data_IF_566636425582
#
_entry.id   IF_566636425582
#
_cell.length_a   1.000
_cell.length_b   1.000
_cell.length_c   1.000
_cell.angle_alpha   90.00
_cell.angle_beta   90.00
_cell.angle_gamma   90.00
#
_symmetry.space_group_name_H-M   'P 1'
#
loop_
_entity.id
_entity.type
_entity.pdbx_description
1 polymer ?
#
# COMPACT_ATOMS: atom_id res chain seq x y z
N UNK A 1 -4.10 -27.21 3.79
CA UNK A 1 -3.00 -27.14 3.67
C UNK A 1 -2.64 -26.07 2.59
N UNK A 2 -2.32 -25.20 3.46
CA UNK A 2 -1.45 -23.57 2.29
C UNK A 2 -0.49 -22.90 3.29
N UNK A 3 -0.43 -22.93 4.60
CA UNK A 3 -0.05 -22.16 5.64
C UNK A 3 1.80 -21.25 5.52
N UNK A 4 2.55 -22.35 4.37
CA UNK A 4 3.69 -21.94 4.57
C UNK A 4 4.40 -21.14 3.22
N UNK A 5 3.57 -20.35 2.33
CA UNK A 5 4.28 -19.20 1.26
C UNK A 5 3.46 -18.22 1.71
N UNK A 6 4.29 -17.26 1.86
CA UNK A 6 3.79 -15.95 1.51
C UNK A 6 2.64 -15.92 0.31
N UNK A 7 1.85 -15.15 0.10
CA UNK A 7 0.75 -15.27 -1.05
C UNK A 7 0.92 -13.17 -0.48
N UNK A 8 0.45 -13.06 -1.92
CA UNK A 8 0.08 -11.31 -2.23
C UNK A 8 -1.28 -10.89 -1.99
N UNK A 9 -1.67 -10.64 -0.90
CA UNK A 9 -3.00 -10.17 -1.15
C UNK A 9 -3.59 -8.65 -1.30
N UNK A 10 -2.65 -8.05 -1.52
CA UNK A 10 -2.87 -6.63 -1.50
C UNK A 10 -1.46 -5.47 -2.24
N UNK A 11 -1.47 -5.11 -3.39
CA UNK A 11 -0.85 -4.51 -4.19
C UNK A 11 -1.32 -3.11 -4.01
N UNK A 12 -0.65 -2.05 -3.84
CA UNK A 12 -0.79 -0.63 -3.58
C UNK A 12 -0.85 0.03 -5.04
N UNK A 13 -2.00 0.80 -4.79
CA UNK A 13 -1.72 1.55 -6.60
C UNK A 13 -0.63 2.55 -6.29
N UNK A 14 0.25 2.61 -7.20
CA UNK A 14 1.38 3.49 -7.69
C UNK A 14 2.42 2.84 -6.79
N UNK A 15 2.26 2.30 -6.05
CA UNK A 15 3.59 1.49 -5.14
C UNK A 15 4.79 0.84 -5.71
N UNK A 16 5.80 0.76 -4.99
CA UNK A 16 6.73 -0.01 -6.09
C UNK A 16 6.64 -1.47 -6.61
N UNK A 17 5.92 -2.50 -5.50
CA UNK A 17 5.50 -3.54 -6.35
C UNK A 17 4.32 -3.86 -7.23
N UNK A 18 3.91 -2.47 -7.58
CA UNK A 18 2.54 -2.61 -8.64
C UNK A 18 3.37 -2.19 -9.96
N UNK A 19 4.56 -1.27 -9.75
CA UNK A 19 5.59 -0.62 -10.85
C UNK A 19 6.54 -1.90 -11.48
N UNK A 20 6.82 -3.31 -10.20
CA UNK A 20 7.58 -4.17 -10.55
C UNK A 20 6.47 -5.19 -11.06
N UNK A 21 5.36 -4.99 -11.11
CA UNK A 21 4.43 -5.85 -12.10
C UNK A 21 3.89 -7.36 -11.36
N UNK A 22 3.92 -7.11 -9.71
CA UNK A 22 3.39 -7.95 -8.34
C UNK A 22 2.17 -7.69 -8.83
N UNK A 23 1.23 -8.86 -8.74
CA UNK A 23 -0.36 -8.55 -8.89
C UNK A 23 -0.92 -9.77 -7.36
N UNK A 24 -2.45 -9.40 -6.82
CA UNK A 24 -2.72 -10.06 -6.16
C UNK A 24 -2.59 -11.59 -6.77
N UNK A 25 -2.85 -12.41 -5.73
CA UNK A 25 -2.49 -14.11 -5.95
C UNK A 25 -1.13 -14.46 -6.36
N UNK A 26 0.13 -13.86 -6.35
CA UNK A 26 1.58 -13.89 -6.55
C UNK A 26 2.10 -14.45 -5.31
N UNK A 27 2.69 -15.93 -5.23
CA UNK A 27 3.26 -16.56 -4.52
C UNK A 27 4.17 -16.27 -4.27
N UNK A 28 5.52 -15.98 -2.87
CA UNK A 28 6.97 -15.28 -3.04
C UNK A 28 7.46 -16.60 -2.92
N UNK A 29 8.27 -17.26 -3.92
CA UNK A 29 9.25 -17.84 -3.64
C UNK A 29 10.16 -17.70 -2.50
N UNK A 30 11.33 -16.63 -3.41
CA UNK A 30 12.42 -16.04 -2.95
C UNK A 30 12.35 -14.02 -2.88
N UNK A 31 13.32 -14.02 -1.65
CA UNK A 31 13.45 -12.25 -2.00
C UNK A 31 14.43 -12.11 -1.13
N UNK A 32 15.85 -11.66 -2.08
CA UNK A 32 16.95 -11.55 -2.42
C UNK A 32 17.69 -12.49 -2.61
N UNK A 33 18.37 -12.85 -1.37
CA UNK A 33 19.12 -14.36 -1.14
C UNK A 33 18.21 -15.50 -0.09
N UNK A 34 17.13 -14.86 0.13
CA UNK A 34 16.56 -15.57 1.33
C UNK A 34 15.62 -16.09 0.60
N UNK A 35 15.47 -17.91 0.80
CA UNK A 35 13.91 -18.53 0.61
C UNK A 35 12.81 -18.28 1.34
N UNK A 36 11.58 -17.64 1.23
CA UNK A 36 10.73 -17.74 1.53
C UNK A 36 9.79 -18.87 1.35
N UNK A 37 9.34 -19.44 0.00
CA UNK A 37 8.68 -20.86 0.60
C UNK A 37 8.84 -22.27 1.54
N UNK A 38 7.67 -22.56 2.12
CA UNK A 38 8.05 -24.06 2.66
C UNK A 38 9.01 -23.92 3.99
N UNK A 39 9.13 -22.42 4.33
CA UNK A 39 9.83 -22.19 5.53
C UNK A 39 8.54 -21.47 6.49
N UNK A 40 8.40 -21.63 8.40
CA UNK A 40 7.70 -20.72 8.75
C UNK A 40 8.86 -19.89 9.08
N UNK A 41 8.42 -19.15 8.04
CA UNK A 41 9.29 -17.99 8.15
C UNK A 41 8.88 -16.74 9.25
N UNK A 42 9.38 -16.04 9.61
CA UNK A 42 8.43 -15.34 10.80
C UNK A 42 8.31 -14.01 9.65
N UNK A 43 6.92 -13.47 9.56
CA UNK A 43 6.41 -12.42 8.96
C UNK A 43 7.23 -11.03 9.30
N UNK A 44 8.03 -10.83 10.65
CA UNK A 44 8.80 -9.55 11.05
C UNK A 44 10.00 -10.02 9.98
N UNK A 45 10.76 -11.08 9.74
CA UNK A 45 12.00 -11.31 8.83
C UNK A 45 11.50 -11.25 7.60
N UNK A 46 9.78 -11.56 6.82
CA UNK A 46 9.94 -11.29 5.40
C UNK A 46 9.90 -9.62 5.03
N UNK A 47 8.89 -9.26 6.49
CA UNK A 47 9.30 -7.58 6.30
C UNK A 47 10.54 -6.71 6.43
N UNK A 48 11.02 -7.56 6.96
CA UNK A 48 12.64 -6.71 6.70
C UNK A 48 13.71 -7.17 5.72
N UNK A 49 13.31 -8.33 4.58
CA UNK A 49 13.81 -8.46 3.73
C UNK A 49 12.93 -7.56 2.54
N UNK A 50 12.00 -7.36 2.63
CA UNK A 50 11.36 -6.47 1.73
C UNK A 50 11.51 -5.03 2.02
N UNK A 51 12.02 -4.61 2.83
CA UNK A 51 11.96 -3.05 3.41
C UNK A 51 13.41 -2.90 3.31
N UNK A 52 14.31 -2.10 3.04
CA UNK A 52 15.28 -1.65 2.98
C UNK A 52 15.63 -0.27 2.44
N UNK A 53 16.90 0.44 2.04
CA UNK A 53 16.96 1.60 2.02
C UNK A 53 16.65 2.47 0.90
N UNK A 54 15.81 3.34 0.85
CA UNK A 54 15.30 3.93 -0.40
C UNK A 54 16.20 4.06 -1.99
N UNK A 55 15.56 3.92 -3.22
CA UNK A 55 16.58 3.51 -4.62
C UNK A 55 17.21 2.08 -4.24
N UNK A 56 16.91 1.49 -3.20
CA UNK A 56 17.87 0.05 -3.20
C UNK A 56 16.94 -0.78 -4.12
N UNK A 57 17.54 -2.10 -4.50
CA UNK A 57 16.67 -2.81 -5.72
C UNK A 57 16.81 -3.94 -4.85
N UNK A 58 15.81 -4.86 -4.84
CA UNK A 58 15.66 -6.05 -4.26
C UNK A 58 14.66 -7.41 -5.64
N UNK A 59 15.82 -8.21 -5.56
CA UNK A 59 14.76 -9.59 -6.50
C UNK A 59 14.13 -10.05 -6.06
N UNK A 60 13.15 -10.39 -6.38
CA UNK A 60 11.45 -11.01 -5.89
C UNK A 60 11.97 -12.41 -6.96
N UNK A 61 11.38 -13.59 -6.93
CA UNK A 61 10.58 -14.74 -7.28
C UNK A 61 9.57 -15.34 -6.53
N UNK A 62 8.84 -15.55 -7.42
CA UNK A 62 7.36 -15.66 -7.48
C UNK A 62 7.01 -16.70 -8.38
N UNK A 63 5.60 -17.09 -8.22
CA UNK A 63 4.70 -18.40 -8.38
C UNK A 63 3.50 -17.27 -9.23
N UNK A 64 3.80 -17.67 -10.56
CA UNK A 64 2.28 -17.07 -11.10
C UNK A 64 1.43 -17.80 -12.00
N UNK A 65 0.62 -18.35 -11.66
CA UNK A 65 -0.13 -19.59 -13.03
C UNK A 65 0.48 -20.94 -13.01
N UNK A 66 1.00 -21.02 -12.09
CA UNK A 66 1.96 -22.06 -11.93
C UNK A 66 3.43 -21.74 -12.98
N UNK A 67 3.74 -20.46 -13.16
CA UNK A 67 5.01 -20.26 -13.54
C UNK A 67 6.05 -19.77 -12.75
N UNK A 68 7.37 -19.87 -12.84
CA UNK A 68 8.37 -19.00 -12.09
C UNK A 68 8.65 -17.69 -12.69
N UNK A 69 8.28 -16.50 -12.41
CA UNK A 69 8.85 -15.17 -12.66
C UNK A 69 9.81 -14.71 -11.85
N UNK A 70 10.35 -13.89 -12.23
CA UNK A 70 11.44 -12.54 -11.53
C UNK A 70 10.73 -11.66 -11.52
N UNK A 71 10.96 -10.81 -10.51
CA UNK A 71 10.86 -9.14 -10.76
C UNK A 71 11.42 -8.25 -9.69
N UNK A 72 12.89 -7.09 -10.29
CA UNK A 72 12.95 -6.32 -9.56
C UNK A 72 12.31 -5.40 -8.98
N UNK A 73 12.58 -5.41 -7.56
CA UNK A 73 11.58 -3.87 -6.66
C UNK A 73 12.54 -2.98 -6.71
N UNK A 74 12.21 -1.72 -7.12
CA UNK A 74 13.17 -0.29 -6.87
C UNK A 74 12.62 -0.21 -5.10
N UNK A 75 13.42 -0.36 -4.16
CA UNK A 75 12.67 0.27 -2.70
C UNK A 75 12.08 1.82 -2.92
N UNK A 76 11.21 2.15 -2.55
CA UNK A 76 11.01 3.33 -2.75
C UNK A 76 9.81 3.90 -1.64
N UNK A 77 9.98 5.08 -1.03
CA UNK A 77 8.70 5.23 -0.05
C UNK A 77 7.44 5.39 -0.50
N UNK A 78 6.66 4.80 0.32
CA UNK A 78 5.00 4.38 -0.26
C UNK A 78 4.57 5.72 0.18
N UNK A 79 4.24 6.43 -0.70
CA UNK A 79 3.57 7.66 0.12
C UNK A 79 2.17 7.39 0.87
N UNK A 80 2.40 7.77 2.35
CA UNK A 80 1.46 7.41 3.33
C UNK A 80 -0.01 8.89 3.03
N UNK A 81 -0.22 9.01 1.95
CA UNK A 81 -1.43 10.08 1.84
C UNK A 81 -2.25 9.52 2.59
N UNK A 82 -3.13 10.09 3.68
CA UNK A 82 -4.04 9.64 4.35
C UNK A 82 -5.21 9.86 3.94
N UNK A 83 -5.76 11.11 2.70
CA UNK A 83 -6.63 11.05 2.29
C UNK A 83 -6.28 10.63 0.91
N UNK A 84 -7.43 9.87 0.49
CA UNK A 84 -7.37 9.80 -1.02
C UNK A 84 -8.31 10.56 -1.93
N UNK A 85 -9.34 11.42 -1.60
CA UNK A 85 -10.28 12.39 -2.19
C UNK A 85 -10.78 13.64 -1.68
N UNK A 86 -11.03 14.66 -1.91
CA UNK A 86 -10.99 16.03 -0.93
C UNK A 86 -11.88 16.58 -2.51
N UNK A 87 -13.04 17.01 -2.68
CA UNK A 87 -13.77 18.06 -3.11
C UNK A 87 -15.19 18.11 -3.23
N UNK A 88 -15.67 19.23 -3.83
CA UNK A 88 -16.80 19.77 -3.50
C UNK A 88 -17.89 19.08 -4.12
N UNK A 89 -18.94 18.38 -3.49
CA UNK A 89 -20.11 17.49 -3.97
C UNK A 89 -21.08 18.74 -4.54
N UNK A 90 -21.31 19.33 -4.32
CA UNK A 90 -22.22 20.19 -4.70
C UNK A 90 -22.22 21.97 -4.25
N UNK A 91 -22.66 22.77 -4.17
CA UNK A 91 -22.24 24.30 -4.04
C UNK A 91 -22.03 24.39 -2.51
N UNK A 92 -22.58 23.42 -1.75
CA UNK A 92 -22.67 23.84 -0.28
C UNK A 92 -21.71 22.53 0.54
N UNK A 93 -21.87 21.44 0.19
CA UNK A 93 -21.10 20.20 0.77
C UNK A 93 -19.95 19.83 0.27
N UNK A 94 -18.33 19.63 0.99
CA UNK A 94 -17.32 19.47 1.06
C UNK A 94 -17.36 18.00 1.77
N UNK A 95 -16.65 17.31 0.77
CA UNK A 95 -16.41 15.88 1.14
C UNK A 95 -14.68 15.61 1.10
N UNK A 96 -14.67 14.97 2.18
CA UNK A 96 -13.10 14.22 2.65
C UNK A 96 -13.52 12.71 2.60
N UNK A 97 -12.34 11.77 2.06
CA UNK A 97 -12.29 10.35 2.10
C UNK A 97 -11.04 9.94 2.65
N UNK A 98 -10.71 10.05 4.00
CA UNK A 98 -9.70 9.20 4.55
C UNK A 98 -9.56 7.82 4.55
N UNK A 99 -8.18 7.14 4.30
CA UNK A 99 -8.11 5.60 4.10
C UNK A 99 -7.24 5.16 4.85
N UNK A 100 -6.48 6.30 5.93
CA UNK A 100 -6.06 5.75 7.61
C UNK A 100 -5.64 6.92 8.28
N UNK A 101 -5.46 6.34 9.58
CA UNK A 101 -4.69 7.54 10.27
C UNK A 101 -3.28 7.34 10.39
N UNK A 102 -2.61 8.28 10.24
CA UNK A 102 -0.79 8.26 10.14
C UNK A 102 -0.56 9.52 10.59
N UNK A 103 0.89 9.81 11.06
CA UNK A 103 1.61 11.10 11.37
C UNK A 103 1.47 12.37 10.45
N UNK A 104 1.26 12.32 9.52
CA UNK A 104 0.92 13.23 8.17
C UNK A 104 -0.89 13.75 8.45
N UNK A 105 -1.42 12.68 8.62
CA UNK A 105 -3.32 13.33 8.50
C UNK A 105 -3.75 14.49 9.43
N UNK A 106 -3.31 14.90 10.34
CA UNK A 106 -3.62 16.36 10.73
C UNK A 106 -3.45 17.01 9.68
N UNK A 107 -2.00 17.32 9.57
CA UNK A 107 -1.73 18.10 8.18
C UNK A 107 -2.35 17.97 6.28
N UNK A 108 -2.32 16.79 6.57
CA UNK A 108 -3.57 16.73 4.81
C UNK A 108 -5.31 17.14 5.39
N UNK A 109 -5.64 16.72 6.22
CA UNK A 109 -7.07 17.24 6.69
C UNK A 109 -7.19 18.52 6.54
N UNK A 110 -6.08 19.59 7.34
CA UNK A 110 -6.10 20.71 7.63
C UNK A 110 -6.37 21.58 5.78
N UNK A 111 -4.90 21.12 5.19
CA UNK A 111 -4.97 21.48 3.97
C UNK A 111 -6.25 21.30 2.97
N UNK A 112 -6.67 20.11 3.10
CA UNK A 112 -7.85 19.92 2.26
C UNK A 112 -9.32 20.94 2.79
N UNK A 113 -9.05 20.74 4.25
CA UNK A 113 -10.62 21.37 4.31
C UNK A 113 -10.96 22.58 4.37
N UNK A 114 -8.82 23.68 4.19
CA UNK A 114 -9.27 24.89 3.80
C UNK A 114 -9.48 24.97 1.93
N UNK A 115 -8.67 24.47 2.09
CA UNK A 115 -9.28 24.62 0.22
C UNK A 115 -10.77 24.33 0.23
N UNK A 116 -11.31 23.00 0.51
CA UNK A 116 -12.67 23.33 1.06
C UNK A 116 -13.23 24.71 0.94
N UNK A 117 -12.87 24.99 2.40
CA UNK A 117 -13.51 26.27 2.76
C UNK A 117 -13.46 27.38 2.20
N UNK A 118 -12.27 27.34 1.25
CA UNK A 118 -12.30 28.89 0.24
C UNK A 118 -13.49 28.29 -0.94
N UNK A 119 -13.91 27.16 -1.26
CA UNK A 119 -14.88 27.04 -2.42
C UNK A 119 -16.14 27.25 -1.80
N UNK A 120 -16.52 27.89 -0.69
CA UNK A 120 -17.70 27.98 -0.32
C UNK A 120 -18.17 26.89 0.48
N UNK A 121 -17.77 25.54 1.20
CA UNK A 121 -18.17 24.63 1.68
C UNK A 121 -19.24 24.95 2.77
N UNK A 122 -20.12 24.62 3.19
CA UNK A 122 -20.85 25.32 4.28
C UNK A 122 -20.97 23.79 5.08
N UNK A 123 -21.21 22.70 4.61
CA UNK A 123 -21.26 21.56 5.18
C UNK A 123 -19.79 20.17 5.22
N UNK A 124 -19.81 19.67 5.94
CA UNK A 124 -18.50 18.70 5.65
C UNK A 124 -19.19 17.08 5.67
N UNK A 125 -18.78 16.58 4.72
CA UNK A 125 -19.19 14.95 4.39
C UNK A 125 -17.90 14.30 4.93
N UNK A 126 -17.32 13.60 5.88
CA UNK A 126 -16.07 12.74 6.08
C UNK A 126 -16.12 11.26 6.01
N UNK A 127 -15.50 10.61 5.35
CA UNK A 127 -15.88 9.54 5.85
C UNK A 127 -14.45 8.81 5.64
N UNK A 128 -14.02 7.71 6.33
CA UNK A 128 -13.24 6.61 7.25
C UNK A 128 -13.66 5.33 6.20
N UNK A 129 -12.48 4.73 5.70
CA UNK A 129 -12.85 2.96 5.50
C UNK A 129 -11.81 2.32 6.12
N UNK A 130 -11.84 1.79 7.34
CA UNK A 130 -10.65 1.19 8.31
C UNK A 130 -10.60 -0.08 7.22
N UNK A 131 -9.27 -0.27 6.11
CA UNK A 131 -8.59 -1.34 6.05
C UNK A 131 -7.90 -2.26 6.85
N UNK A 132 -8.77 -2.89 7.76
CA UNK A 132 -8.10 -4.01 8.08
C UNK A 132 -6.99 -5.05 7.36
N UNK A 133 -6.02 -4.70 7.80
CA UNK A 133 -4.93 -5.29 6.90
C UNK A 133 -4.57 -6.70 7.74
N UNK A 134 -5.10 -7.95 6.86
CA UNK A 134 -5.13 -9.21 7.37
C UNK A 134 -4.05 -9.71 6.97
N UNK A 135 -2.72 -9.91 7.73
CA UNK A 135 -1.55 -10.47 6.85
C UNK A 135 -1.74 -11.77 7.35
#
# INVERSE_FOLDING_TARGET
MMNDTLNVVHVLKDGPSLKAGIEVGDKFIKVGDSIIAGKKVDTDKIRTLLRGNRNTKVTVSFLRNNQTKIATITRDVIPLKSIDAAYMMDNTIGYIRLNKFSQTTYKEFMTALTELNNKGMQNLFLTYEAMAAAF
#
